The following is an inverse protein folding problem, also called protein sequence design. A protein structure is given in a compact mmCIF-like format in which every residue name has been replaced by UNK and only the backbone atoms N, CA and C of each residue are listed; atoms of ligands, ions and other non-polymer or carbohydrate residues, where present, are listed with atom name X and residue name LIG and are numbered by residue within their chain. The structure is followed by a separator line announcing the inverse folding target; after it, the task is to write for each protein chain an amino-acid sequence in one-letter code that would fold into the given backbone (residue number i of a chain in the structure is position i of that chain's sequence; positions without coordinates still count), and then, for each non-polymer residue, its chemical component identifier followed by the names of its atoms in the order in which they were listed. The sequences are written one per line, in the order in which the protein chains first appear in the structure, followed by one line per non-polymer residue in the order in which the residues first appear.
data_IF_004944897002
#
_entry.id   IF_004944897002
#
_cell.length_a   1.000
_cell.length_b   1.000
_cell.length_c   1.000
_cell.angle_alpha   90.00
_cell.angle_beta   90.00
_cell.angle_gamma   90.00
#
_symmetry.space_group_name_H-M   'P 1'
#
loop_
_entity.id
_entity.type
_entity.pdbx_description
1 polymer ?
#
# COMPACT_ATOMS: atom_id res chain seq x y z
N UNK A 1 -0.89 -1.80 41.85
CA UNK A 1 -0.85 -0.69 40.39
C UNK A 1 -0.67 -1.44 39.42
N UNK A 2 -1.21 -2.39 38.94
CA UNK A 2 -0.74 -3.12 37.49
C UNK A 2 0.06 -2.35 36.72
N UNK A 3 1.14 -2.46 36.03
CA UNK A 3 1.79 -1.90 35.20
C UNK A 3 1.14 -1.33 33.89
N UNK A 4 0.92 -0.10 33.79
CA UNK A 4 -0.04 0.06 32.12
C UNK A 4 0.92 -0.50 30.86
N UNK A 5 0.05 -1.44 30.55
CA UNK A 5 0.21 -2.32 29.07
C UNK A 5 0.38 -1.35 28.48
N UNK A 6 1.42 -1.05 27.34
CA UNK A 6 1.50 -0.12 26.24
C UNK A 6 0.79 -0.92 25.53
N UNK A 7 0.89 -0.13 24.13
CA UNK A 7 0.41 -0.49 22.93
C UNK A 7 1.30 -1.70 22.78
N UNK A 8 0.22 -2.83 22.46
CA UNK A 8 0.72 -4.47 22.13
C UNK A 8 1.64 -4.16 20.79
N UNK A 9 2.86 -5.14 21.30
CA UNK A 9 3.61 -4.91 20.05
C UNK A 9 3.01 -6.06 18.60
N UNK A 10 2.82 -4.87 17.99
CA UNK A 10 2.18 -5.27 16.37
C UNK A 10 3.30 -6.68 16.07
N UNK A 11 2.82 -7.90 15.47
CA UNK A 11 3.81 -8.73 15.11
C UNK A 11 4.37 -8.08 13.79
N UNK A 12 3.57 -7.35 12.76
CA UNK A 12 3.97 -7.18 11.80
C UNK A 12 3.28 -5.41 11.58
N UNK A 13 4.00 -4.33 11.94
CA UNK A 13 3.80 -2.81 11.76
C UNK A 13 4.61 -2.95 10.35
N UNK A 14 3.22 -2.50 9.72
CA UNK A 14 3.64 -1.60 8.32
C UNK A 14 4.44 -0.36 8.41
N UNK A 15 5.56 -0.59 8.64
CA UNK A 15 6.57 0.65 9.23
C UNK A 15 7.38 1.20 7.42
N UNK A 16 6.99 0.70 6.59
CA UNK A 16 7.73 1.28 5.36
C UNK A 16 6.46 2.06 4.86
N UNK A 17 6.95 3.34 4.70
CA UNK A 17 6.30 4.45 3.48
C UNK A 17 6.91 4.25 1.94
N UNK A 18 5.94 3.98 1.33
CA UNK A 18 6.57 4.25 0.11
C UNK A 18 6.33 5.88 -0.70
N UNK A 19 6.80 6.42 -1.17
CA UNK A 19 6.75 7.50 -1.88
C UNK A 19 7.37 7.67 -3.14
N UNK A 20 6.47 7.74 -4.26
CA UNK A 20 6.98 7.41 -5.62
C UNK A 20 6.36 8.99 -6.07
N UNK A 21 7.21 9.80 -6.71
CA UNK A 21 7.10 10.80 -7.69
C UNK A 21 6.29 9.85 -9.77
N UNK A 22 5.27 10.09 -9.87
CA UNK A 22 4.61 9.71 -10.51
C UNK A 22 3.81 10.84 -11.75
N UNK A 23 4.19 10.80 -12.80
CA UNK A 23 3.59 11.84 -13.90
C UNK A 23 1.81 12.05 -13.76
N UNK A 24 0.88 12.79 -13.75
CA UNK A 24 -0.12 13.26 -13.55
C UNK A 24 -1.00 12.54 -14.70
N UNK A 25 -1.00 11.98 -15.93
CA UNK A 25 -1.26 10.92 -16.47
C UNK A 25 -1.52 9.83 -15.70
N UNK A 26 -0.73 9.17 -15.87
CA UNK A 26 -0.40 7.64 -14.44
C UNK A 26 -1.35 7.76 -13.09
N UNK A 27 -1.67 9.32 -12.63
CA UNK A 27 -2.01 9.19 -11.68
C UNK A 27 -3.31 8.80 -12.00
N UNK A 28 -4.21 9.72 -12.96
CA UNK A 28 -5.64 9.95 -13.67
C UNK A 28 -6.02 8.57 -14.11
N UNK A 29 -4.99 7.82 -14.61
CA UNK A 29 -5.10 6.68 -15.07
C UNK A 29 -5.54 4.97 -13.45
N UNK A 30 -4.66 5.79 -13.01
CA UNK A 30 -4.90 4.46 -11.27
C UNK A 30 -5.73 5.20 -10.88
N UNK A 31 -6.34 6.50 -10.35
CA UNK A 31 -7.57 7.10 -10.16
C UNK A 31 -8.97 6.58 -10.74
N UNK A 32 -8.83 6.49 -11.85
CA UNK A 32 -9.95 5.87 -12.69
C UNK A 32 -10.40 4.21 -12.79
N UNK A 33 -8.73 3.55 -12.45
CA UNK A 33 -8.56 2.10 -12.06
C UNK A 33 -9.34 1.97 -10.35
N UNK A 34 -8.92 2.82 -10.05
CA UNK A 34 -9.83 2.44 -8.32
C UNK A 34 -10.69 2.73 -8.23
N UNK A 35 -11.81 3.71 -8.94
CA UNK A 35 -12.96 4.22 -9.13
C UNK A 35 -14.01 2.53 -9.94
N UNK A 36 -12.97 2.25 -10.80
CA UNK A 36 -13.70 0.97 -11.69
C UNK A 36 -13.53 0.00 -10.28
N UNK A 37 -12.56 -0.08 -9.93
CA UNK A 37 -12.35 -1.72 -9.31
C UNK A 37 -12.85 -1.50 -7.48
N UNK A 38 -13.28 -0.49 -7.27
CA UNK A 38 -13.55 -0.01 -5.92
C UNK A 38 -12.69 -0.66 -4.63
N UNK A 39 -11.11 -0.09 -4.92
CA UNK A 39 -9.76 -0.39 -4.70
C UNK A 39 -9.36 1.26 -3.90
N UNK A 40 -8.44 0.52 -2.92
CA UNK A 40 -7.73 2.10 -2.44
C UNK A 40 -6.55 2.53 -3.63
N UNK A 41 -5.89 3.43 -3.77
CA UNK A 41 -4.31 3.66 -4.10
C UNK A 41 -3.45 2.82 -3.58
N UNK A 42 -3.50 2.86 -2.70
CA UNK A 42 -2.72 1.47 -1.68
C UNK A 42 -2.35 0.80 -2.22
N UNK A 43 -3.71 0.25 -2.34
CA UNK A 43 -4.17 -1.76 -2.60
C UNK A 43 -3.87 -2.14 -4.08
N UNK A 44 -4.05 -1.00 -4.84
CA UNK A 44 -3.72 -0.90 -6.19
C UNK A 44 -1.83 -0.89 -6.62
N UNK A 45 -1.53 -0.24 -5.75
CA UNK A 45 0.20 -0.03 -5.42
C UNK A 45 0.86 -1.40 -5.05
N UNK A 46 0.01 -2.11 -3.81
CA UNK A 46 0.53 -3.12 -3.55
C UNK A 46 0.45 -4.57 -4.43
N UNK A 47 -0.67 -4.64 -5.04
CA UNK A 47 -0.83 -5.25 -5.90
C UNK A 47 0.23 -5.18 -7.13
N UNK A 48 0.32 -3.99 -7.97
CA UNK A 48 1.11 -3.64 -8.95
C UNK A 48 2.75 -3.93 -8.26
N UNK A 49 3.05 -3.90 -6.81
CA UNK A 49 4.28 -4.37 -6.65
C UNK A 49 4.52 -5.96 -6.73
N UNK A 50 3.67 -6.47 -6.38
CA UNK A 50 3.28 -8.32 -5.84
C UNK A 50 3.82 -8.62 -7.23
N UNK A 51 2.82 -8.09 -8.07
CA UNK A 51 2.74 -8.70 -9.58
C UNK A 51 4.30 -8.32 -10.25
N UNK A 52 5.08 -7.64 -10.14
CA UNK A 52 6.26 -6.92 -10.34
C UNK A 52 7.16 -8.02 -10.02
N UNK A 53 7.04 -8.12 -8.40
CA UNK A 53 8.20 -9.10 -8.11
C UNK A 53 7.90 -10.42 -8.32
N UNK A 54 7.14 -11.43 -9.00
CA UNK A 54 6.16 -12.53 -9.10
C UNK A 54 6.69 -12.84 -10.95
N UNK A 55 6.59 -11.39 -11.69
CA UNK A 55 7.13 -11.98 -12.86
C UNK A 55 8.50 -12.34 -12.91
N UNK A 56 9.19 -11.47 -11.97
CA UNK A 56 11.04 -11.77 -12.39
C UNK A 56 11.36 -13.18 -11.64
N UNK A 57 10.07 -14.23 -11.63
CA UNK A 57 10.53 -15.12 -11.03
C UNK A 57 11.07 -16.02 -12.38
#
# INVERSE_FOLDING_TARGET
MSPRTGRPKSDNPKVFDVTARIDKDTMERLQAYCKNYNKTITDVVREGIELVLEQKK
#
